data_IF_061755153882
#
_entry.id   IF_061755153882
#
_cell.length_a   1.000
_cell.length_b   1.000
_cell.length_c   1.000
_cell.angle_alpha   90.00
_cell.angle_beta   90.00
_cell.angle_gamma   90.00
#
_symmetry.space_group_name_H-M   'P 1'
#
loop_
_entity.id
_entity.type
_entity.pdbx_description
1 polymer ?
#
# COMPACT_ATOMS: atom_id res chain seq x y z
N UNK A 1 3.77 6.22 6.53
CA UNK A 1 2.12 5.17 6.98
C UNK A 1 2.54 4.80 7.72
N UNK A 2 1.43 4.42 8.91
CA UNK A 2 1.44 4.59 10.30
C UNK A 2 0.37 3.23 10.67
N UNK A 3 0.36 2.09 11.36
CA UNK A 3 -0.85 1.73 11.87
C UNK A 3 -1.61 2.34 12.76
N UNK A 4 -3.01 2.31 12.15
CA UNK A 4 -3.87 2.54 13.24
C UNK A 4 -4.44 1.45 14.09
N UNK A 5 -5.01 0.50 13.78
CA UNK A 5 -5.80 -0.50 14.34
C UNK A 5 -5.29 -1.83 13.29
N UNK A 6 -6.20 -2.76 14.52
CA UNK A 6 -5.28 -4.68 14.12
C UNK A 6 -6.76 -5.13 14.28
N UNK A 7 -7.01 -6.18 13.31
CA UNK A 7 -8.90 -6.68 13.37
C UNK A 7 -8.47 -8.13 13.26
N UNK A 8 -9.41 -8.75 13.42
CA UNK A 8 -9.46 -10.06 13.59
C UNK A 8 -9.75 -10.81 12.25
N UNK A 9 -10.41 -10.12 11.58
CA UNK A 9 -10.70 -11.06 10.32
C UNK A 9 -10.48 -9.74 9.63
N UNK A 10 -10.10 -10.03 8.02
CA UNK A 10 -9.85 -8.88 6.89
C UNK A 10 -11.29 -8.00 6.57
N UNK A 11 -12.54 -8.75 6.68
CA UNK A 11 -13.59 -7.94 6.10
C UNK A 11 -13.58 -7.43 7.18
N UNK A 12 -13.84 -7.20 8.32
CA UNK A 12 -13.44 -6.02 9.62
C UNK A 12 -12.93 -4.74 9.13
N UNK A 13 -11.24 -5.46 8.57
CA UNK A 13 -10.77 -4.47 8.38
C UNK A 13 -10.76 -3.35 6.81
N UNK A 14 -11.59 -3.84 6.07
CA UNK A 14 -11.66 -3.15 4.90
C UNK A 14 -13.65 -2.58 5.32
N UNK A 15 -14.11 -3.20 5.82
CA UNK A 15 -15.11 -2.27 6.07
C UNK A 15 -14.96 -0.98 7.12
N UNK A 16 -13.78 -0.80 8.07
CA UNK A 16 -13.19 0.20 8.62
C UNK A 16 -12.94 0.97 7.47
N UNK A 17 -11.86 0.64 6.92
CA UNK A 17 -11.25 1.28 5.73
C UNK A 17 -12.09 1.72 4.51
N UNK A 18 -13.03 1.85 4.30
CA UNK A 18 -14.02 2.08 3.09
C UNK A 18 -15.13 3.12 4.13
N UNK A 19 -14.94 3.08 5.45
CA UNK A 19 -15.72 4.17 6.08
C UNK A 19 -14.99 5.55 6.44
N UNK A 20 -13.63 5.13 6.74
CA UNK A 20 -12.52 6.34 6.55
C UNK A 20 -11.89 6.63 5.33
N UNK A 21 -11.83 6.10 4.72
CA UNK A 21 -12.06 6.60 3.21
C UNK A 21 -13.65 7.69 2.73
N UNK A 22 -14.74 6.94 2.92
CA UNK A 22 -15.76 7.91 2.95
C UNK A 22 -15.82 9.26 3.89
N UNK A 23 -14.76 9.36 4.51
CA UNK A 23 -14.68 10.51 5.43
C UNK A 23 -13.22 11.42 4.90
N UNK A 24 -12.79 10.76 4.29
CA UNK A 24 -11.11 11.37 3.19
C UNK A 24 -10.04 11.06 3.77
N UNK A 25 -9.80 10.01 4.21
CA UNK A 25 -9.02 9.29 5.04
C UNK A 25 -8.16 8.52 4.19
N UNK A 26 -7.37 8.71 3.40
CA UNK A 26 -6.29 7.19 2.28
C UNK A 26 -5.81 6.50 3.59
N UNK A 27 -6.97 5.04 3.18
CA UNK A 27 -6.22 4.16 4.14
C UNK A 27 -5.61 3.00 3.31
N UNK A 28 -4.83 1.98 4.12
CA UNK A 28 -4.93 0.97 3.31
C UNK A 28 -4.94 -0.67 4.76
N UNK A 29 -4.86 -1.63 3.96
CA UNK A 29 -5.24 -2.83 4.84
C UNK A 29 -4.32 -4.09 4.31
N UNK A 30 -3.64 -4.40 5.30
CA UNK A 30 -2.50 -4.98 5.03
C UNK A 30 -3.11 -6.47 5.92
N UNK A 31 -2.60 -7.73 5.28
CA UNK A 31 -2.93 -8.90 5.38
C UNK A 31 -1.56 -9.11 6.75
N UNK A 32 -2.11 -9.86 8.08
CA UNK A 32 -0.94 -10.22 8.67
C UNK A 32 -1.27 -11.69 8.70
N UNK A 33 -1.34 -12.57 7.76
CA UNK A 33 -1.26 -14.11 7.81
C UNK A 33 -0.41 -14.60 6.84
N UNK A 34 0.48 -13.90 5.65
CA UNK A 34 1.87 -14.30 5.30
C UNK A 34 2.92 -14.39 5.99
N UNK A 35 3.07 -14.35 7.22
CA UNK A 35 4.92 -14.33 7.81
C UNK A 35 4.49 -15.25 8.66
N UNK A 36 3.54 -16.44 8.55
CA UNK A 36 3.47 -17.90 9.98
C UNK A 36 3.01 -19.01 8.88
N UNK A 37 4.48 -19.76 8.61
CA UNK A 37 4.10 -20.89 7.96
C UNK A 37 3.82 -21.94 8.97
N UNK A 38 4.30 -21.64 9.83
CA UNK A 38 4.47 -22.97 11.50
C UNK A 38 3.93 -22.16 12.41
N UNK A 39 3.35 -21.22 12.76
CA UNK A 39 2.09 -20.42 13.97
C UNK A 39 0.75 -20.31 13.40
N UNK A 40 -0.04 -21.38 12.55
CA UNK A 40 -1.26 -20.37 11.74
C UNK A 40 -2.45 -20.30 12.66
N UNK A 41 -2.53 -21.01 13.83
CA UNK A 41 -3.50 -20.80 14.70
C UNK A 41 -3.61 -19.92 16.17
N UNK A 42 -2.67 -19.02 16.32
CA UNK A 42 -2.42 -18.02 17.79
C UNK A 42 -2.34 -16.62 17.54
N UNK A 43 -2.52 -16.14 16.43
CA UNK A 43 -3.09 -14.78 16.05
C UNK A 43 -4.07 -13.99 16.24
N UNK A 44 -4.90 -13.48 17.20
CA UNK A 44 -6.09 -12.86 17.57
C UNK A 44 -5.90 -12.02 16.19
N UNK A 45 -5.06 -11.25 15.43
CA UNK A 45 -5.88 -10.25 14.22
C UNK A 45 -5.03 -11.03 13.48
N UNK A 46 -5.82 -10.85 12.04
CA UNK A 46 -5.49 -11.24 10.73
C UNK A 46 -5.12 -10.02 9.77
N UNK A 47 -5.51 -8.72 10.50
CA UNK A 47 -5.48 -7.73 9.14
C UNK A 47 -4.99 -6.30 9.97
N UNK A 48 -4.27 -5.55 9.26
CA UNK A 48 -4.02 -4.35 10.03
C UNK A 48 -4.27 -3.34 9.30
N UNK A 49 -4.48 -2.22 9.34
CA UNK A 49 -5.53 -0.87 9.14
C UNK A 49 -4.05 0.43 8.85
N UNK A 50 -4.02 0.76 7.81
CA UNK A 50 -2.64 1.81 8.31
C UNK A 50 -3.33 2.99 7.37
N UNK A 51 -2.94 3.93 8.10
CA UNK A 51 -2.89 5.34 7.70
C UNK A 51 -2.13 5.59 6.22
N UNK A 52 -2.23 5.69 4.80
CA UNK A 52 -1.48 6.16 4.15
C UNK A 52 -0.52 7.24 4.79
N UNK A 53 -1.22 8.43 4.62
CA UNK A 53 -0.51 9.86 5.20
C UNK A 53 -0.57 9.73 6.53
N UNK A 54 1.17 9.88 7.32
CA UNK A 54 1.13 10.21 8.54
C UNK A 54 -0.05 11.05 9.35
N UNK A 55 0.03 12.19 8.35
CA UNK A 55 -1.33 13.50 9.31
C UNK A 55 -2.32 13.37 9.27
N UNK A 56 -2.71 11.71 8.44
CA UNK A 56 -4.08 11.83 9.14
C UNK A 56 -4.12 10.93 10.11
N UNK A 57 -3.16 10.20 10.66
CA UNK A 57 -3.22 9.18 11.40
C UNK A 57 -3.73 9.35 12.39
N UNK A 58 -3.71 10.85 12.97
CA UNK A 58 -4.89 11.22 14.85
C UNK A 58 -6.14 11.08 14.14
N UNK A 59 -6.19 11.57 13.30
CA UNK A 59 -8.12 12.12 12.66
C UNK A 59 -8.72 10.67 12.78
N UNK A 60 -7.84 9.67 11.74
CA UNK A 60 -7.82 8.16 11.47
C UNK A 60 -8.80 7.66 12.72
N UNK A 61 -7.92 7.44 13.92
CA UNK A 61 -7.95 7.38 14.99
C UNK A 61 -9.55 7.67 15.92
N UNK A 62 -9.45 8.75 15.94
CA UNK A 62 -10.70 9.89 16.24
C UNK A 62 -11.88 9.19 15.28
N UNK A 63 -11.95 9.41 14.43
CA UNK A 63 -13.03 8.53 13.89
C UNK A 63 -13.74 7.25 13.43
N UNK A 64 -12.37 6.17 14.15
CA UNK A 64 -12.97 5.04 14.76
C UNK A 64 -13.57 5.02 16.10
N UNK A 65 -13.24 6.03 16.83
CA UNK A 65 -13.63 6.26 18.43
C UNK A 65 -15.25 6.81 18.09
N UNK A 66 -14.90 8.26 17.98
CA UNK A 66 -16.32 8.87 17.44
C UNK A 66 -16.35 9.23 15.85
N UNK A 67 -17.55 8.75 15.27
CA UNK A 67 -17.53 8.82 14.34
C UNK A 67 -18.34 10.10 13.47
N UNK A 68 -18.55 11.12 14.79
CA UNK A 68 -18.66 12.07 13.97
C UNK A 68 -17.45 13.50 14.26
N UNK A 69 -16.50 12.97 14.52
CA UNK A 69 -15.26 13.26 14.41
C UNK A 69 -14.98 14.14 13.03
N UNK A 70 -14.54 15.40 12.86
CA UNK A 70 -14.37 16.09 11.60
C UNK A 70 -12.84 16.09 11.64
N UNK A 71 -12.41 15.02 10.50
CA UNK A 71 -11.23 14.72 10.33
C UNK A 71 -10.69 16.55 9.68
N UNK A 72 -9.69 16.78 10.16
CA UNK A 72 -8.54 18.31 9.74
C UNK A 72 -8.18 18.70 8.44
N UNK A 73 -7.43 16.82 8.13
CA UNK A 73 -7.02 16.41 6.90
C UNK A 73 -7.74 16.25 6.04
N UNK A 74 -8.84 16.52 5.80
CA UNK A 74 -9.74 15.16 4.72
C UNK A 74 -9.36 15.61 3.38
N UNK A 75 -9.14 14.32 2.65
CA UNK A 75 -9.06 14.54 1.69
C UNK A 75 -10.31 14.40 0.77
N UNK A 76 -9.91 15.30 -0.58
CA UNK A 76 -10.98 15.45 -1.64
C UNK A 76 -11.35 14.53 -2.98
N UNK A 77 -12.03 13.76 -3.84
CA UNK A 77 -12.07 13.01 -5.13
C UNK A 77 -10.46 13.63 -5.60
N UNK A 78 -9.94 14.53 -5.66
CA UNK A 78 -9.18 15.10 -6.81
C UNK A 78 -8.36 14.86 -5.95
N UNK A 79 -8.02 15.08 -4.93
CA UNK A 79 -6.49 14.83 -3.91
C UNK A 79 -6.27 13.12 -4.01
N UNK A 80 -7.24 12.24 -3.80
CA UNK A 80 -7.07 10.99 -4.07
C UNK A 80 -7.08 10.41 -5.38
N UNK A 81 -7.46 10.77 -6.40
CA UNK A 81 -6.77 10.74 -7.76
C UNK A 81 -5.88 11.13 -7.87
N UNK A 82 -5.19 12.24 -7.36
CA UNK A 82 -3.76 13.10 -7.83
C UNK A 82 -2.69 11.83 -6.79
N UNK A 83 -2.86 11.25 -5.68
CA UNK A 83 -2.32 10.35 -4.98
C UNK A 83 -2.27 9.23 -5.59
N UNK A 84 -3.14 8.95 -5.96
CA UNK A 84 -2.98 7.06 -6.83
C UNK A 84 -2.25 7.44 -8.45
N UNK A 85 -2.81 8.47 -8.85
CA UNK A 85 -2.07 9.11 -10.10
C UNK A 85 -0.06 9.02 -9.83
N UNK A 86 0.10 9.62 -8.60
CA UNK A 86 1.51 10.11 -8.10
C UNK A 86 2.30 8.68 -8.21
N UNK A 87 2.08 7.69 -7.75
CA UNK A 87 2.16 6.38 -7.02
C UNK A 87 2.31 5.41 -8.80
N UNK A 88 1.43 5.88 -9.52
CA UNK A 88 1.38 5.22 -10.98
C UNK A 88 2.47 5.33 -11.74
N UNK A 89 3.06 6.77 -11.42
CA UNK A 89 3.73 7.57 -12.23
C UNK A 89 5.43 6.73 -11.56
N UNK A 90 5.51 6.77 -10.98
CA UNK A 90 6.53 6.63 -9.57
C UNK A 90 6.80 4.91 -10.57
N UNK A 91 5.97 4.26 -9.93
CA UNK A 91 6.27 2.58 -10.24
C UNK A 91 6.39 2.33 -11.76
N UNK A 92 5.61 3.43 -13.09
CA UNK A 92 5.95 3.18 -14.34
C UNK A 92 7.51 3.58 -14.52
N UNK A 93 7.98 4.47 -14.13
CA UNK A 93 9.27 4.90 -14.06
C UNK A 93 10.46 3.96 -13.76
N UNK A 94 10.27 3.37 -12.05
CA UNK A 94 11.28 2.31 -12.04
C UNK A 94 11.22 1.37 -12.84
N UNK A 95 10.03 0.99 -13.33
CA UNK A 95 9.91 -0.17 -14.20
C UNK A 95 10.47 -0.56 -15.74
N UNK A 96 10.41 1.05 -15.97
CA UNK A 96 11.27 1.29 -17.30
C UNK A 96 12.96 1.04 -17.28
N UNK A 97 13.24 1.74 -16.37
CA UNK A 97 14.48 1.89 -15.59
C UNK A 97 14.95 0.69 -15.40
N UNK A 98 14.32 -0.39 -14.97
CA UNK A 98 14.60 -2.17 -14.92
C UNK A 98 14.44 -3.03 -16.38
N UNK A 99 13.59 -2.62 -16.60
CA UNK A 99 13.55 -3.10 -18.21
C UNK A 99 14.60 -2.38 -18.93
N UNK A 100 14.91 -1.31 -19.35
CA UNK A 100 15.84 -0.83 -19.77
C UNK A 100 17.37 -1.35 -19.58
N UNK A 101 17.57 -1.81 -18.18
CA UNK A 101 18.98 -2.25 -17.57
C UNK A 101 19.19 -3.78 -18.06
N UNK A 102 18.13 -4.64 -17.65
CA UNK A 102 17.69 -5.65 -18.20
C UNK A 102 17.84 -5.94 -20.01
N UNK A 103 17.47 -4.94 -20.65
CA UNK A 103 17.46 -4.81 -22.12
C UNK A 103 19.08 -4.87 -21.95
N UNK A 104 19.83 -4.18 -21.62
CA UNK A 104 20.71 -3.93 -22.19
C UNK A 104 22.25 -4.70 -21.70
N UNK A 105 21.93 -5.94 -20.75
CA UNK A 105 23.02 -7.21 -19.98
C UNK A 105 22.03 -7.79 -21.28
N UNK A 106 20.61 -8.21 -21.27
CA UNK A 106 20.80 -8.98 -22.40
C UNK A 106 21.47 -8.86 -24.04
N UNK A 107 21.38 -7.99 -24.20
CA UNK A 107 22.16 -7.44 -25.35
C UNK A 107 23.44 -7.38 -25.52
N UNK A 108 24.25 -7.09 -24.39
CA UNK A 108 25.81 -7.06 -24.12
C UNK A 108 26.09 -8.69 -23.97
N UNK A 109 25.04 -9.87 -23.36
CA UNK A 109 25.57 -10.84 -23.51
C UNK A 109 25.22 -12.08 -24.54
N UNK A 110 24.04 -10.91 -25.42
CA UNK A 110 24.37 -11.48 -26.97
C UNK A 110 25.23 -11.61 -27.80
N UNK A 111 25.76 -10.07 -27.84
CA UNK A 111 26.78 -9.64 -28.21
C UNK A 111 28.08 -10.37 -28.06
N UNK A 112 28.40 -10.56 -26.58
CA UNK A 112 29.44 -11.51 -26.19
C UNK A 112 29.46 -12.92 -26.64
N UNK A 113 28.51 -13.70 -26.77
CA UNK A 113 28.38 -15.09 -27.58
C UNK A 113 28.95 -14.83 -28.51
N UNK A 114 28.19 -13.97 -29.84
CA UNK A 114 28.40 -14.03 -31.01
C UNK A 114 29.85 -13.45 -30.88
N UNK A 115 30.40 -12.95 -30.48
CA UNK A 115 32.19 -12.07 -30.36
C UNK A 115 32.77 -13.42 -29.87
N UNK A 116 32.39 -14.53 -29.08
CA UNK A 116 33.06 -15.59 -28.96
C UNK A 116 32.38 -17.21 -29.80
N UNK A 117 31.64 -16.68 -30.96
CA UNK A 117 32.01 -17.58 -31.96
C UNK A 117 31.23 -19.03 -31.11
N UNK A 118 30.09 -18.47 -30.45
CA UNK A 118 29.22 -19.51 -29.48
C UNK A 118 27.67 -19.64 -30.16
#
# INVERSE_FOLDING_TARGET
MQMIAKYATRSEAEERAAFLRSRGIAVHVSDMTSLRLNLAHQGRFRAALWAVLPEQAEDAVALLEDPDHRAATALNEHEFQRLEGEGADAARRTMIRWLTITALVLAGLAALIAALGL
#
